data_IF_963690808719
#
_entry.id   IF_963690808719
#
_cell.length_a   1.000
_cell.length_b   1.000
_cell.length_c   1.000
_cell.angle_alpha   90.00
_cell.angle_beta   90.00
_cell.angle_gamma   90.00
#
_symmetry.space_group_name_H-M   'P 1'
#
loop_
_entity.id
_entity.type
_entity.pdbx_description
1 polymer ?
#
# COMPACT_ATOMS: atom_id res chain seq x y z
N UNK A 1 -1.27 -25.76 8.47
CA UNK A 1 -1.18 -24.06 8.19
C UNK A 1 -1.55 -23.07 9.04
N UNK A 2 -0.19 -23.25 9.20
CA UNK A 2 -0.11 -22.76 10.97
C UNK A 2 0.40 -21.08 11.08
N UNK A 3 -0.34 -20.23 11.30
CA UNK A 3 -0.57 -18.55 11.43
C UNK A 3 -0.95 -17.98 9.73
N UNK A 4 -1.96 -18.68 9.67
CA UNK A 4 -3.13 -18.26 8.73
C UNK A 4 -4.18 -17.51 9.54
N UNK A 5 -4.32 -17.79 10.63
CA UNK A 5 -4.81 -17.33 11.37
C UNK A 5 -4.91 -16.09 11.59
N UNK A 6 -3.66 -15.65 11.65
CA UNK A 6 -3.16 -13.88 11.53
C UNK A 6 -3.26 -13.25 10.27
N UNK A 7 -3.56 -13.83 9.56
CA UNK A 7 -3.85 -12.91 7.84
C UNK A 7 -5.01 -12.16 7.73
N UNK A 8 -5.19 -10.53 8.12
CA UNK A 8 -5.84 -10.01 7.40
C UNK A 8 -5.80 -9.41 6.02
N UNK A 9 -5.06 -9.71 5.28
CA UNK A 9 -5.04 -8.82 3.68
C UNK A 9 -4.71 -10.06 2.80
N UNK A 10 -5.56 -10.07 1.73
CA UNK A 10 -4.86 -10.58 0.32
C UNK A 10 -5.39 -9.72 -0.51
N UNK A 11 -3.83 -9.44 -1.19
CA UNK A 11 -3.91 -9.02 -2.38
C UNK A 11 -3.52 -9.83 -3.79
N UNK A 12 -4.21 -9.50 -4.12
CA UNK A 12 -4.06 -9.91 -6.07
C UNK A 12 -3.63 -9.16 -6.93
N UNK A 13 -2.17 -9.04 -7.16
CA UNK A 13 -1.58 -8.38 -8.28
C UNK A 13 -1.93 -8.64 -9.86
N UNK A 14 -2.31 -7.42 -10.35
CA UNK A 14 -3.06 -7.25 -11.90
C UNK A 14 -1.95 -7.66 -12.83
N UNK A 15 -1.24 -6.79 -12.79
CA UNK A 15 0.03 -6.53 -13.46
C UNK A 15 0.57 -5.29 -13.53
N UNK A 16 1.82 -5.40 -14.61
CA UNK A 16 2.58 -3.63 -14.14
C UNK A 16 1.69 -2.98 -15.29
N UNK A 17 1.27 -2.95 -16.04
CA UNK A 17 1.05 -2.00 -17.49
C UNK A 17 0.19 -0.86 -16.55
N UNK A 18 0.60 0.49 -16.83
CA UNK A 18 0.18 1.49 -15.98
C UNK A 18 -0.20 2.69 -17.33
N UNK A 19 -1.27 3.84 -16.96
CA UNK A 19 -1.14 4.62 -18.22
C UNK A 19 -0.52 6.05 -17.51
N UNK A 20 0.22 6.05 -16.38
CA UNK A 20 0.73 7.08 -15.73
C UNK A 20 2.38 6.55 -15.69
N UNK A 21 3.20 7.68 -15.81
CA UNK A 21 4.59 7.26 -15.56
C UNK A 21 4.89 8.20 -14.71
N UNK A 22 5.01 8.14 -13.39
CA UNK A 22 4.88 9.08 -11.52
C UNK A 22 6.32 8.67 -11.73
N UNK A 23 7.13 9.59 -11.44
CA UNK A 23 8.54 9.98 -11.36
C UNK A 23 9.37 9.14 -10.19
N UNK A 24 8.86 8.65 -9.42
CA UNK A 24 9.13 7.41 -8.03
C UNK A 24 8.56 6.07 -8.02
N UNK A 25 8.15 5.68 -9.31
CA UNK A 25 7.28 4.56 -9.45
C UNK A 25 8.40 3.57 -9.71
N UNK A 26 7.91 2.37 -9.08
CA UNK A 26 9.23 1.26 -9.20
C UNK A 26 8.84 0.15 -10.32
N UNK A 27 7.15 0.46 -10.90
CA UNK A 27 6.84 -0.34 -11.98
C UNK A 27 8.07 -0.99 -12.64
N UNK A 28 9.15 -0.52 -13.54
CA UNK A 28 10.36 -0.89 -14.08
C UNK A 28 11.07 -1.85 -13.67
N UNK A 29 11.05 -1.59 -12.34
CA UNK A 29 12.18 -3.01 -11.54
C UNK A 29 11.19 -4.10 -11.74
N UNK A 30 9.82 -3.83 -11.09
CA UNK A 30 8.74 -5.24 -11.11
C UNK A 30 8.92 -5.76 -12.87
N UNK A 31 8.25 -4.78 -14.16
CA UNK A 31 8.40 -5.04 -15.10
C UNK A 31 9.88 -6.19 -15.47
N UNK A 32 11.27 -5.68 -15.17
CA UNK A 32 12.65 -7.10 -16.10
C UNK A 32 12.49 -8.32 -15.83
N UNK A 33 11.89 -8.44 -14.68
CA UNK A 33 11.46 -9.80 -13.90
C UNK A 33 10.40 -10.50 -14.02
N UNK A 34 9.15 -9.74 -14.12
CA UNK A 34 7.77 -10.34 -14.23
C UNK A 34 7.70 -10.23 -15.58
N UNK A 35 8.51 -9.78 -16.47
CA UNK A 35 8.20 -10.02 -17.73
C UNK A 35 7.15 -9.52 -18.49
N UNK A 36 6.02 -8.43 -18.22
CA UNK A 36 5.21 -7.91 -18.17
C UNK A 36 3.94 -8.77 -17.99
N UNK A 37 4.34 -10.25 -16.85
CA UNK A 37 3.28 -10.72 -16.65
C UNK A 37 2.48 -9.96 -16.00
N UNK A 38 1.23 -10.43 -16.87
CA UNK A 38 -0.15 -10.19 -16.39
C UNK A 38 -0.92 -11.18 -15.92
N UNK A 39 -2.13 -11.04 -14.59
CA UNK A 39 -2.84 -11.99 -14.42
C UNK A 39 -3.78 -12.40 -15.48
N UNK A 40 -3.49 -13.67 -15.85
CA UNK A 40 -4.08 -14.14 -17.33
C UNK A 40 -5.98 -14.72 -16.47
N UNK A 41 -6.51 -14.37 -17.68
CA UNK A 41 -7.99 -14.98 -17.60
C UNK A 41 -8.67 -16.46 -16.54
N UNK A 42 -7.69 -17.31 -17.35
CA UNK A 42 -7.81 -18.51 -17.18
C UNK A 42 -7.17 -18.72 -15.30
N UNK A 43 -5.70 -17.93 -14.89
CA UNK A 43 -5.61 -17.84 -13.54
C UNK A 43 -6.55 -17.12 -12.41
N UNK A 44 -7.93 -16.63 -12.86
CA UNK A 44 -8.88 -16.24 -12.02
C UNK A 44 -9.35 -17.02 -10.78
N UNK A 45 -9.93 -18.45 -12.10
CA UNK A 45 -10.23 -19.59 -10.74
C UNK A 45 -9.16 -20.31 -9.91
N UNK A 46 -8.14 -20.07 -9.96
CA UNK A 46 -6.89 -20.99 -9.67
C UNK A 46 -6.51 -19.30 -8.29
N UNK A 47 -6.99 -18.53 -8.40
CA UNK A 47 -7.12 -17.08 -7.24
C UNK A 47 -8.42 -17.68 -6.00
N UNK A 48 -9.27 -18.07 -6.80
CA UNK A 48 -10.60 -17.48 -6.23
C UNK A 48 -10.24 -19.61 -5.35
N UNK A 49 -9.90 -20.78 -6.10
CA UNK A 49 -9.56 -21.57 -5.68
C UNK A 49 -8.26 -21.51 -4.39
N UNK A 50 -7.49 -20.61 -4.20
CA UNK A 50 -6.81 -20.21 -3.71
C UNK A 50 -7.23 -19.76 -2.21
N UNK A 51 -8.29 -18.83 -2.55
CA UNK A 51 -9.05 -18.24 -1.22
C UNK A 51 -10.30 -19.40 -0.97
N UNK A 52 -10.77 -19.90 -1.63
CA UNK A 52 -11.47 -21.07 -1.15
C UNK A 52 -10.69 -22.39 -0.18
N UNK A 53 -9.39 -22.50 -0.44
CA UNK A 53 -8.49 -23.32 0.21
C UNK A 53 -8.45 -22.27 1.88
N UNK A 54 -7.79 -20.64 1.43
CA UNK A 54 -7.27 -20.53 2.66
C UNK A 54 -8.24 -19.46 3.34
N UNK A 55 -9.29 -19.44 3.11
CA UNK A 55 -10.38 -18.78 4.05
C UNK A 55 -10.82 -19.36 5.12
N UNK A 56 -11.34 -20.54 5.18
CA UNK A 56 -11.60 -21.07 6.47
C UNK A 56 -10.28 -21.01 7.23
N UNK A 57 -8.96 -20.60 6.99
CA UNK A 57 -8.30 -20.77 8.19
C UNK A 57 -8.03 -19.28 9.05
N UNK A 58 -8.47 -18.34 7.75
CA UNK A 58 -7.85 -16.81 7.82
C UNK A 58 -9.30 -16.40 9.36
N UNK A 59 -8.75 -16.34 10.47
CA UNK A 59 -10.61 -15.73 11.01
C UNK A 59 -10.13 -13.90 10.96
N UNK A 60 -9.52 -13.70 10.85
CA UNK A 60 -9.54 -12.09 10.98
C UNK A 60 -9.13 -11.36 9.07
N UNK A 61 -9.20 -12.12 8.48
CA UNK A 61 -9.42 -11.45 6.95
C UNK A 61 -10.22 -10.28 7.04
N UNK A 62 -9.90 -9.00 6.57
CA UNK A 62 -10.60 -7.45 6.59
C UNK A 62 -10.72 -7.40 4.91
N UNK A 63 -9.53 -7.50 4.70
CA UNK A 63 -9.09 -6.73 3.18
C UNK A 63 -8.98 -7.97 2.40
N UNK A 64 -9.58 -7.35 0.85
CA UNK A 64 -9.13 -7.95 -0.35
C UNK A 64 -9.28 -6.99 -1.32
N UNK A 65 -7.62 -6.93 -1.66
CA UNK A 65 -7.56 -5.85 -2.35
C UNK A 65 -7.01 -6.09 -3.75
N UNK A 66 -7.25 -5.38 -4.43
CA UNK A 66 -6.31 -5.84 -6.55
C UNK A 66 -5.71 -4.51 -6.35
N UNK A 67 -4.19 -4.65 -6.86
CA UNK A 67 -3.07 -4.06 -7.44
C UNK A 67 -2.87 -4.06 -8.53
N UNK A 68 -1.63 -3.19 -9.02
CA UNK A 68 -0.99 -3.43 -10.15
C UNK A 68 -0.16 -2.10 -10.67
N UNK A 69 0.21 -1.90 -11.76
CA UNK A 69 0.14 -0.79 -12.55
C UNK A 69 -1.07 0.66 -12.32
N UNK A 70 -1.89 0.26 -13.38
CA UNK A 70 -2.89 0.81 -13.34
C UNK A 70 -4.20 -0.35 -13.12
N UNK A 71 -5.14 -0.68 -11.99
CA UNK A 71 -5.92 -1.81 -11.89
C UNK A 71 -6.89 -1.57 -12.84
N UNK A 72 -7.59 -0.30 -13.14
CA UNK A 72 -9.03 -0.08 -13.90
C UNK A 72 -8.04 -0.58 -15.48
N UNK A 73 -6.94 -0.69 -16.02
CA UNK A 73 -6.52 -1.40 -17.26
C UNK A 73 -6.73 -2.81 -17.33
N UNK A 74 -7.25 -3.26 -16.37
CA UNK A 74 -7.14 -4.80 -16.28
C UNK A 74 -9.03 -5.46 -16.02
N UNK A 75 -9.77 -4.06 -16.08
CA UNK A 75 -11.22 -4.21 -15.55
C UNK A 75 -12.24 -5.61 -15.82
N UNK A 76 -12.14 -6.06 -17.08
CA UNK A 76 -12.25 -7.28 -17.12
C UNK A 76 -12.18 -8.42 -16.51
N UNK A 77 -10.56 -8.45 -15.82
CA UNK A 77 -10.28 -9.33 -14.95
C UNK A 77 -10.74 -9.19 -13.37
N UNK A 78 -10.75 -7.92 -13.48
CA UNK A 78 -11.21 -7.80 -11.68
C UNK A 78 -12.86 -7.80 -11.74
N UNK A 79 -13.54 -7.73 -13.09
CA UNK A 79 -15.09 -7.72 -12.35
C UNK A 79 -15.21 -9.60 -12.71
N UNK A 80 -14.33 -10.09 -13.27
CA UNK A 80 -14.51 -11.76 -13.11
C UNK A 80 -14.10 -12.48 -11.77
N UNK A 81 -12.68 -11.80 -11.07
CA UNK A 81 -12.42 -12.03 -9.84
C UNK A 81 -13.87 -11.78 -8.83
N UNK A 82 -14.40 -9.85 -8.86
CA UNK A 82 -15.19 -9.77 -7.96
C UNK A 82 -16.45 -10.46 -8.24
N UNK A 83 -17.09 -10.37 -9.55
CA UNK A 83 -18.17 -11.84 -9.50
C UNK A 83 -17.99 -13.05 -8.61
N UNK A 84 -17.06 -13.39 -8.67
CA UNK A 84 -16.94 -15.20 -8.39
C UNK A 84 -16.54 -15.26 -6.76
N UNK A 85 -15.93 -14.01 -6.35
CA UNK A 85 -15.38 -13.84 -4.72
C UNK A 85 -16.61 -13.51 -4.04
N UNK A 86 -17.57 -12.47 -4.75
CA UNK A 86 -18.64 -11.64 -4.18
C UNK A 86 -19.57 -12.40 -3.49
N UNK A 87 -20.45 -13.47 -3.61
CA UNK A 87 -21.50 -14.21 -2.71
C UNK A 87 -20.67 -14.69 -1.82
N UNK A 88 -19.88 -15.59 -1.68
CA UNK A 88 -18.96 -16.21 -0.54
C UNK A 88 -18.19 -15.08 0.11
N UNK A 89 -17.54 -14.35 -0.27
CA UNK A 89 -16.71 -13.52 0.85
C UNK A 89 -16.90 -12.06 1.28
N UNK A 90 -17.73 -11.51 0.47
CA UNK A 90 -18.20 -10.09 0.44
C UNK A 90 -19.39 -9.63 1.05
N UNK A 91 -20.54 -10.10 0.26
CA UNK A 91 -22.34 -9.74 0.17
C UNK A 91 -22.89 -10.33 1.58
N UNK A 92 -22.50 -10.68 2.68
CA UNK A 92 -23.03 -10.87 3.84
C UNK A 92 -22.04 -10.73 4.92
N UNK A 93 -21.09 -9.78 4.45
CA UNK A 93 -19.71 -9.22 5.21
C UNK A 93 -19.52 -7.63 5.33
N UNK A 94 -19.10 -7.45 6.42
CA UNK A 94 -18.75 -5.89 6.48
C UNK A 94 -17.35 -5.40 5.70
N UNK A 95 -16.61 -7.11 5.23
CA UNK A 95 -15.63 -6.57 3.88
C UNK A 95 -15.97 -5.65 2.78
N UNK A 96 -15.15 -4.79 2.30
CA UNK A 96 -15.01 -4.59 0.74
C UNK A 96 -14.19 -5.18 -0.08
N UNK A 97 -13.97 -4.79 -1.39
CA UNK A 97 -12.64 -5.21 -2.28
C UNK A 97 -12.10 -3.31 -1.98
N UNK A 98 -10.81 -3.51 -2.28
CA UNK A 98 -9.87 -2.16 -2.10
C UNK A 98 -9.33 -2.46 -3.52
N UNK A 99 -9.81 -1.15 -4.38
CA UNK A 99 -8.74 -0.49 -5.13
C UNK A 99 -7.53 0.26 -5.28
N UNK A 100 -6.19 0.21 -5.44
CA UNK A 100 -5.57 0.94 -5.16
C UNK A 100 -5.10 1.50 -6.72
N UNK A 101 -5.54 2.94 -7.20
CA UNK A 101 -5.38 3.42 -8.50
C UNK A 101 -4.61 4.67 -8.41
N UNK A 102 -4.90 5.16 -9.75
CA UNK A 102 -4.46 6.77 -10.21
C UNK A 102 -5.13 7.45 -9.95
N UNK A 103 -6.83 6.90 -10.63
CA UNK A 103 -8.03 7.56 -10.39
C UNK A 103 -8.27 7.94 -11.69
N UNK A 104 -7.32 7.69 -12.65
CA UNK A 104 -7.64 8.69 -14.23
C UNK A 104 -9.01 8.01 -15.06
N UNK A 105 -9.12 6.74 -15.00
CA UNK A 105 -10.21 5.70 -15.77
C UNK A 105 -11.13 5.34 -14.60
N UNK A 106 -11.13 6.11 -13.25
CA UNK A 106 -12.36 5.98 -12.62
C UNK A 106 -14.14 6.18 -13.85
N UNK A 107 -14.13 7.58 -14.10
CA UNK A 107 -14.64 8.40 -15.43
C UNK A 107 -15.50 7.22 -16.42
N UNK A 108 -14.12 7.04 -17.19
CA UNK A 108 -14.66 5.52 -18.18
C UNK A 108 -15.56 4.08 -17.66
N UNK A 109 -15.13 4.09 -16.25
CA UNK A 109 -16.13 2.65 -16.47
C UNK A 109 -17.04 3.12 -15.48
N UNK A 110 -18.18 3.86 -15.31
CA UNK A 110 -19.39 3.92 -14.96
C UNK A 110 -20.06 2.72 -14.33
N UNK A 111 -20.43 1.74 -15.47
CA UNK A 111 -21.11 0.42 -15.50
C UNK A 111 -20.19 -0.81 -14.59
N UNK A 112 -19.18 -0.64 -14.53
CA UNK A 112 -18.42 -1.34 -13.18
C UNK A 112 -18.66 -0.82 -11.81
N UNK A 113 -18.47 0.44 -11.84
CA UNK A 113 -18.72 1.24 -10.78
C UNK A 113 -20.51 1.28 -10.01
N UNK A 114 -20.99 0.90 -10.87
CA UNK A 114 -22.86 0.78 -10.77
C UNK A 114 -22.86 -1.03 -10.39
N UNK A 115 -22.30 -1.31 -10.94
CA UNK A 115 -21.97 -2.75 -10.43
C UNK A 115 -21.59 -3.03 -8.81
N UNK A 116 -20.69 -2.82 -9.13
CA UNK A 116 -19.61 -2.52 -7.71
C UNK A 116 -19.18 -1.39 -6.71
N UNK A 117 -19.91 -0.30 -6.85
CA UNK A 117 -19.50 0.72 -6.40
C UNK A 117 -19.80 0.43 -4.85
N UNK A 118 -20.88 -0.20 -3.74
CA UNK A 118 -21.16 -0.55 -2.81
C UNK A 118 -20.68 -1.15 -2.07
N UNK A 119 -19.60 -1.77 -3.02
CA UNK A 119 -18.60 -2.75 -2.61
C UNK A 119 -17.43 -2.79 -2.31
N UNK A 120 -16.86 -1.47 -2.56
CA UNK A 120 -15.44 -0.96 -3.17
C UNK A 120 -15.16 -0.04 -1.95
N UNK A 121 -14.05 0.11 -1.74
CA UNK A 121 -13.53 1.24 -1.15
C UNK A 121 -11.64 1.04 -1.99
N UNK A 122 -11.93 2.86 -2.46
CA UNK A 122 -10.77 3.30 -3.39
C UNK A 122 -9.51 4.20 -2.19
N UNK A 123 -8.10 3.08 -2.93
CA UNK A 123 -7.20 4.49 -2.37
C UNK A 123 -6.80 4.85 -3.52
N UNK A 124 -6.91 6.31 -3.50
CA UNK A 124 -6.63 6.76 -4.98
C UNK A 124 -5.06 7.80 -4.59
N UNK A 125 -4.33 7.27 -5.13
CA UNK A 125 -2.82 7.88 -5.55
C UNK A 125 -3.07 9.28 -5.86
N UNK A 126 -2.84 10.20 -5.19
CA UNK A 126 -2.74 11.33 -5.56
C UNK A 126 -1.46 12.40 -4.31
N UNK A 127 -0.95 13.37 -5.20
CA UNK A 127 0.47 13.93 -4.74
C UNK A 127 0.27 15.22 -4.44
N UNK A 128 -1.32 15.78 -4.31
CA UNK A 128 -1.51 17.14 -4.00
C UNK A 128 -0.48 18.08 -4.61
N UNK A 129 -0.13 19.05 -3.78
CA UNK A 129 0.39 19.99 -4.28
C UNK A 129 1.97 19.51 -5.29
N UNK A 130 2.20 18.03 -5.06
CA UNK A 130 3.22 17.99 -5.99
C UNK A 130 2.42 17.08 -7.30
N UNK A 131 1.35 17.25 -7.73
CA UNK A 131 0.58 16.22 -8.65
C UNK A 131 1.31 16.36 -10.09
N UNK A 132 1.56 17.64 -10.02
CA UNK A 132 1.97 18.11 -11.64
C UNK A 132 3.51 17.85 -11.65
N UNK A 133 4.26 17.57 -10.91
CA UNK A 133 5.60 17.29 -10.84
C UNK A 133 5.82 15.60 -11.00
N UNK A 134 5.25 15.15 -10.26
CA UNK A 134 5.50 13.81 -10.36
C UNK A 134 4.50 13.12 -10.62
N UNK A 135 3.27 13.29 -11.23
CA UNK A 135 2.30 12.66 -11.35
C UNK A 135 1.57 13.36 -12.92
N UNK A 136 0.31 12.54 -13.34
CA UNK A 136 -0.16 13.18 -14.71
C UNK A 136 -1.61 14.04 -13.73
N UNK A 137 -2.28 14.81 -14.67
CA UNK A 137 -3.36 15.44 -14.11
C UNK A 137 -4.48 14.58 -13.50
N UNK A 138 -5.92 14.24 -12.53
CA UNK A 138 -6.71 14.05 -12.52
C UNK A 138 -7.87 15.12 -12.51
N UNK A 139 -8.59 15.21 -12.83
CA UNK A 139 -9.74 15.96 -11.53
C UNK A 139 -10.40 15.09 -10.53
N UNK A 140 -9.98 15.55 -9.42
CA UNK A 140 -10.31 14.58 -8.10
C UNK A 140 -11.86 15.38 -7.50
N UNK A 141 -12.01 16.00 -7.90
CA UNK A 141 -13.40 16.40 -7.77
C UNK A 141 -14.37 15.59 -8.39
N UNK A 142 -14.36 15.58 -9.73
CA UNK A 142 -15.01 14.80 -10.69
C UNK A 142 -15.26 13.15 -10.36
N UNK A 143 -14.10 13.14 -10.28
CA UNK A 143 -13.69 11.60 -9.57
C UNK A 143 -14.35 11.32 -8.29
N UNK A 144 -13.91 12.06 -7.47
CA UNK A 144 -14.68 11.42 -6.29
C UNK A 144 -16.31 12.00 -6.09
N UNK A 145 -17.13 12.52 -6.84
CA UNK A 145 -18.32 12.80 -7.00
C UNK A 145 -19.12 11.51 -8.01
N UNK A 146 -18.27 11.10 -8.55
CA UNK A 146 -17.91 9.67 -9.62
C UNK A 146 -18.62 8.91 -8.43
N UNK A 147 -17.45 8.36 -7.72
CA UNK A 147 -17.05 7.66 -6.80
C UNK A 147 -18.28 7.12 -5.78
N UNK A 148 -18.60 8.59 -4.99
CA UNK A 148 -19.89 8.53 -4.01
C UNK A 148 -20.80 8.29 -4.64
N UNK A 149 -21.47 8.86 -6.53
CA UNK A 149 -22.56 8.51 -6.66
C UNK A 149 -22.79 7.30 -7.09
N UNK A 150 -21.88 6.65 -6.93
CA UNK A 150 -22.38 4.68 -7.36
C UNK A 150 -21.78 4.35 -5.76
N UNK A 151 -21.76 5.07 -4.34
CA UNK A 151 -21.85 4.11 -3.14
C UNK A 151 -20.48 3.69 -3.02
N UNK A 152 -19.48 4.27 -3.95
CA UNK A 152 -18.39 3.92 -3.10
C UNK A 152 -17.37 4.56 -2.33
N UNK A 153 -16.42 4.06 -1.61
CA UNK A 153 -16.06 4.90 -0.11
C UNK A 153 -14.62 5.16 -0.32
N UNK A 154 -13.75 6.10 -0.48
CA UNK A 154 -12.84 6.48 -1.10
C UNK A 154 -11.22 6.80 0.34
N UNK A 155 -10.18 6.70 0.15
CA UNK A 155 -8.81 7.66 0.96
C UNK A 155 -7.90 7.88 -0.12
N UNK A 156 -7.38 9.04 0.38
CA UNK A 156 -5.94 9.43 -0.32
C UNK A 156 -5.16 9.03 -0.19
N UNK A 157 -4.06 8.48 -1.15
CA UNK A 157 -2.90 8.15 -0.76
C UNK A 157 -1.51 8.67 -1.25
N UNK A 158 -1.15 9.79 -0.50
CA UNK A 158 0.29 10.32 -0.41
C UNK A 158 1.66 9.55 -0.47
N UNK A 159 2.01 9.67 -1.62
CA UNK A 159 3.86 9.45 -1.43
C UNK A 159 4.06 10.66 -1.43
N UNK A 160 4.99 10.92 -0.09
CA UNK A 160 5.85 12.04 0.68
C UNK A 160 6.36 12.15 0.03
N UNK A 161 7.37 13.37 -0.71
CA UNK A 161 8.69 13.22 -0.82
C UNK A 161 9.52 13.47 0.09
N UNK A 162 10.09 12.48 0.61
CA UNK A 162 11.18 12.47 2.04
C UNK A 162 12.19 13.30 2.22
N UNK A 163 13.36 13.57 0.52
CA UNK A 163 13.98 14.65 0.48
C UNK A 163 13.53 15.91 0.24
N UNK A 164 12.83 16.63 -0.09
CA UNK A 164 11.80 18.04 0.04
C UNK A 164 11.27 18.11 1.00
N UNK A 165 12.17 19.23 1.89
CA UNK A 165 11.27 19.98 2.96
C UNK A 165 10.23 20.93 2.78
N UNK A 166 9.94 20.70 1.61
CA UNK A 166 8.59 21.65 1.10
C UNK A 166 7.40 20.50 1.19
N UNK A 167 7.46 19.27 1.51
CA UNK A 167 6.49 18.41 1.49
C UNK A 167 5.94 18.43 2.96
N UNK A 168 6.13 18.96 3.73
CA UNK A 168 5.31 20.12 5.36
C UNK A 168 5.28 21.32 5.33
N UNK A 169 5.20 21.90 3.92
CA UNK A 169 5.27 23.39 4.13
C UNK A 169 3.62 23.85 4.02
N UNK A 170 3.37 24.84 4.46
CA UNK A 170 1.94 25.43 4.55
C UNK A 170 1.06 25.49 2.68
N UNK A 171 1.63 25.30 1.57
CA UNK A 171 0.86 24.98 0.57
C UNK A 171 0.67 23.75 0.29
N UNK A 172 1.28 22.49 1.08
CA UNK A 172 0.99 21.34 0.88
C UNK A 172 -0.18 21.07 1.52
N UNK A 173 -0.20 21.60 2.80
CA UNK A 173 -1.51 21.51 4.28
C UNK A 173 -2.58 21.99 3.44
N UNK A 174 -2.29 23.53 2.96
CA UNK A 174 -3.55 23.60 2.65
C UNK A 174 -3.87 22.70 1.27
N UNK A 175 -3.57 22.41 0.40
CA UNK A 175 -4.18 21.79 -0.52
C UNK A 175 -4.41 20.88 -0.32
N UNK A 176 -3.84 19.90 0.91
CA UNK A 176 -4.22 18.65 1.25
C UNK A 176 -5.80 19.03 1.63
N UNK A 177 -5.74 20.03 2.66
CA UNK A 177 -7.42 20.32 3.15
C UNK A 177 -8.20 20.92 1.73
N UNK A 178 -8.07 21.36 1.50
CA UNK A 178 -9.06 22.09 0.18
C UNK A 178 -9.23 20.54 -0.79
N UNK A 179 -8.12 19.86 -0.90
CA UNK A 179 -9.16 18.80 -1.70
C UNK A 179 -9.90 17.75 -0.91
N UNK A 180 -9.37 17.53 0.48
CA UNK A 180 -10.55 16.72 1.29
C UNK A 180 -11.52 17.09 1.75
N UNK A 181 -12.12 18.93 1.73
CA UNK A 181 -12.93 19.62 1.62
C UNK A 181 -14.18 19.33 0.19
N UNK A 182 -13.43 19.73 -0.82
CA UNK A 182 -13.78 19.74 -1.92
C UNK A 182 -14.64 18.26 -2.20
N UNK A 183 -13.75 17.27 -2.31
CA UNK A 183 -13.78 15.91 -2.12
C UNK A 183 -14.96 15.03 -1.42
N UNK A 184 -15.19 15.81 -0.24
CA UNK A 184 -15.58 15.15 0.86
C UNK A 184 -15.17 13.95 1.58
N UNK A 185 -13.67 13.81 1.11
CA UNK A 185 -12.93 12.45 1.70
C UNK A 185 -11.71 12.93 2.68
N UNK A 186 -11.74 12.77 3.80
CA UNK A 186 -11.27 13.21 4.80
C UNK A 186 -10.39 12.14 5.39
N UNK A 187 -9.80 11.44 5.04
CA UNK A 187 -8.86 9.98 5.11
C UNK A 187 -7.65 10.36 4.01
N UNK A 188 -6.35 10.87 4.52
CA UNK A 188 -5.16 10.45 3.97
C UNK A 188 -4.51 9.28 4.60
N UNK A 189 -3.74 8.09 3.94
CA UNK A 189 -2.64 7.57 3.55
C UNK A 189 -1.29 8.50 3.38
N UNK A 190 -0.35 8.49 4.00
CA UNK A 190 1.00 9.25 3.94
C UNK A 190 1.74 7.77 3.72
N UNK A 191 2.25 7.68 2.21
CA UNK A 191 3.65 6.62 2.31
C UNK A 191 4.81 7.72 2.37
N UNK A 192 6.10 7.56 3.19
CA UNK A 192 6.84 8.18 2.94
C UNK A 192 7.97 7.44 1.70
N UNK A 193 7.96 8.45 0.65
CA UNK A 193 9.17 8.02 -0.51
C UNK A 193 10.26 7.31 0.19
N UNK A 194 10.16 6.03 0.18
CA UNK A 194 11.33 5.39 0.31
C UNK A 194 12.80 5.77 -0.73
N UNK A 195 13.79 5.41 -0.06
CA UNK A 195 15.17 5.57 -0.90
C UNK A 195 15.21 3.74 -1.71
N UNK A 196 14.77 3.68 -3.17
CA UNK A 196 14.84 2.65 -3.74
C UNK A 196 16.08 2.62 -4.62
N UNK A 197 17.11 1.90 -4.29
CA UNK A 197 18.27 1.86 -5.12
C UNK A 197 17.62 1.53 -6.97
N UNK A 198 17.61 2.59 -7.51
CA UNK A 198 17.13 2.80 -8.97
C UNK A 198 16.27 3.74 -9.08
N UNK A 199 15.37 4.32 -7.86
CA UNK A 199 14.44 5.09 -8.66
C UNK A 199 15.24 6.60 -9.35
N UNK A 200 14.84 6.76 -10.74
CA UNK A 200 15.48 7.01 -11.33
C UNK A 200 15.62 8.95 -11.35
N UNK A 201 14.98 9.37 -10.18
CA UNK A 201 15.58 10.89 -9.89
C UNK A 201 15.34 11.39 -8.81
N UNK A 202 15.68 10.13 -7.60
CA UNK A 202 15.60 11.23 -6.09
C UNK A 202 16.70 10.17 -5.11
N UNK A 203 18.30 11.00 -5.40
CA UNK A 203 18.87 10.24 -4.46
C UNK A 203 18.54 11.13 -3.09
N UNK A 204 17.75 10.47 -2.29
CA UNK A 204 17.56 10.93 -0.58
C UNK A 204 18.25 10.72 -0.03
N UNK A 205 19.37 11.72 0.42
CA UNK A 205 20.45 11.92 1.30
C UNK A 205 20.15 12.30 2.46
N UNK A 206 19.20 11.81 3.40
CA UNK A 206 18.86 12.19 4.54
C UNK A 206 20.07 12.20 5.50
N UNK A 207 21.13 12.93 5.55
CA UNK A 207 21.97 13.33 6.97
C UNK A 207 21.31 13.06 7.93
N UNK A 208 22.14 12.69 9.04
CA UNK A 208 21.84 12.64 10.44
C UNK A 208 21.07 13.89 11.27
N UNK A 209 21.56 14.71 10.72
CA UNK A 209 21.51 16.07 11.19
C UNK A 209 20.44 16.31 10.45
N UNK A 210 19.94 16.18 9.55
CA UNK A 210 18.35 16.49 9.36
C UNK A 210 17.06 15.45 9.84
N UNK A 211 17.41 14.72 10.14
CA UNK A 211 16.37 13.45 10.88
C UNK A 211 15.49 13.95 11.33
N UNK A 212 16.28 14.81 12.91
CA UNK A 212 15.39 15.32 13.73
C UNK A 212 14.19 15.90 13.44
N UNK A 213 15.17 17.20 12.57
CA UNK A 213 14.18 18.44 11.94
C UNK A 213 12.79 17.61 11.02
N UNK A 214 13.26 16.85 10.29
CA UNK A 214 12.10 15.96 9.43
C UNK A 214 11.24 15.31 10.33
N UNK A 215 11.80 14.89 11.12
CA UNK A 215 10.68 14.28 12.53
C UNK A 215 9.74 15.07 12.96
N UNK A 216 10.20 16.67 14.05
CA UNK A 216 9.58 17.70 14.33
C UNK A 216 8.54 18.38 13.25
N UNK A 217 9.08 18.32 11.89
CA UNK A 217 8.13 19.00 10.83
C UNK A 217 6.91 18.28 10.15
N UNK A 218 7.74 16.78 10.90
CA UNK A 218 6.27 15.77 10.38
C UNK A 218 5.61 15.94 11.38
N UNK A 219 5.59 15.76 12.72
CA UNK A 219 4.85 15.56 13.82
C UNK A 219 3.74 17.48 13.39
N UNK A 220 4.42 18.46 13.33
CA UNK A 220 3.72 19.83 13.13
C UNK A 220 2.82 19.28 12.19
N UNK A 221 3.30 18.99 11.16
CA UNK A 221 2.35 18.84 9.61
C UNK A 221 1.25 17.67 10.08
N UNK A 222 1.56 16.51 10.58
CA UNK A 222 0.21 15.54 10.94
C UNK A 222 -0.51 16.12 12.06
N UNK A 223 -0.14 16.88 12.77
CA UNK A 223 -0.62 17.61 14.40
C UNK A 223 -1.41 18.70 13.66
N UNK A 224 -1.37 19.62 12.23
CA UNK A 224 -1.87 20.58 11.63
C UNK A 224 -3.26 19.60 11.20
N UNK A 225 -3.24 18.72 10.18
CA UNK A 225 -4.22 17.54 9.42
C UNK A 225 -5.34 17.49 10.56
N UNK A 226 -4.84 16.86 11.43
CA UNK A 226 -5.49 16.44 12.58
C UNK A 226 -6.68 17.26 13.39
N UNK A 227 -6.14 18.53 13.17
CA UNK A 227 -6.71 19.66 13.90
C UNK A 227 -7.94 20.13 12.60
N UNK A 228 -7.61 19.74 11.84
CA UNK A 228 -8.33 20.27 11.02
C UNK A 228 -9.31 18.72 10.23
N UNK A 229 -9.46 17.67 11.57
CA UNK A 229 -10.28 16.40 11.14
C UNK A 229 -10.09 15.81 10.05
N UNK A 230 -8.69 16.09 10.14
CA UNK A 230 -8.47 14.50 8.39
C UNK A 230 -7.80 13.77 9.38
N UNK A 231 -8.07 12.62 8.95
CA UNK A 231 -7.92 11.41 9.54
C UNK A 231 -6.65 10.74 8.79
N UNK A 232 -5.23 10.62 9.82
CA UNK A 232 -4.14 10.26 9.07
C UNK A 232 -3.72 8.81 9.05
N UNK A 233 -3.66 8.52 8.09
CA UNK A 233 -2.59 6.90 8.73
C UNK A 233 -1.15 6.95 8.06
N UNK A 234 -0.13 6.21 8.53
CA UNK A 234 1.14 6.25 8.28
C UNK A 234 1.60 5.21 7.27
N UNK A 235 2.04 4.69 6.79
CA UNK A 235 2.23 3.23 5.90
C UNK A 235 3.76 2.88 6.61
N UNK A 236 3.78 2.28 7.10
CA UNK A 236 4.86 1.26 7.74
C UNK A 236 4.54 1.92 9.08
N UNK A 237 3.59 2.09 9.28
CA UNK A 237 3.15 2.90 11.13
C UNK A 237 2.03 2.19 11.34
N UNK A 238 1.57 1.16 10.93
CA UNK A 238 0.34 0.65 11.44
C UNK A 238 -0.43 0.68 12.61
N UNK A 239 -1.10 1.80 13.10
CA UNK A 239 -1.87 2.46 13.91
C UNK A 239 -2.75 3.28 13.79
N UNK A 240 -3.93 3.85 13.95
CA UNK A 240 -4.33 4.87 13.79
C UNK A 240 -3.74 6.14 15.00
N UNK A 241 -2.92 7.56 14.25
CA UNK A 241 -2.07 8.01 15.28
C UNK A 241 -2.78 8.65 16.61
N UNK A 242 -4.51 8.50 16.45
CA UNK A 242 -5.15 8.78 17.38
C UNK A 242 -4.98 7.74 18.39
N UNK A 243 -4.58 6.92 18.60
CA UNK A 243 -3.97 5.64 19.11
C UNK A 243 -2.80 5.15 19.64
N UNK A 244 -2.07 6.52 20.24
CA UNK A 244 -0.75 5.98 20.42
C UNK A 244 0.18 4.97 21.64
N UNK A 245 -1.58 3.99 22.02
CA UNK A 245 -1.04 2.91 23.05
C UNK A 245 -0.69 1.42 22.56
N UNK A 246 -0.75 1.48 20.61
CA UNK A 246 -0.13 0.60 20.20
C UNK A 246 0.01 0.21 18.94
N UNK A 247 1.25 0.88 18.91
CA UNK A 247 2.09 0.45 17.95
C UNK A 247 2.43 -1.23 17.80
N UNK A 248 1.78 -1.97 16.95
CA UNK A 248 2.08 -2.86 16.91
C UNK A 248 2.12 -3.27 15.33
N UNK A 249 3.49 -3.47 15.01
CA UNK A 249 4.06 -3.97 13.16
C UNK A 249 3.56 -5.11 13.30
N UNK A 250 2.58 -6.00 12.88
CA UNK A 250 2.24 -7.42 12.67
C UNK A 250 2.49 -7.43 11.27
N UNK A 251 3.39 -7.34 10.94
CA UNK A 251 3.31 -7.43 9.26
C UNK A 251 2.70 -9.31 8.73
N UNK A 252 2.77 -10.31 9.89
CA UNK A 252 2.14 -11.53 9.57
C UNK A 252 0.83 -11.51 8.98
N UNK A 253 0.34 -10.37 8.43
CA UNK A 253 -1.44 -10.21 7.97
C UNK A 253 -1.33 -9.99 6.69
N UNK A 254 -0.48 -9.92 5.96
CA UNK A 254 -0.83 -9.47 4.23
C UNK A 254 -0.05 -10.71 3.52
N UNK A 255 -0.75 -11.29 2.13
CA UNK A 255 -0.25 -11.84 1.08
C UNK A 255 -0.63 -11.26 -0.25
N UNK A 256 0.38 -11.02 -0.87
CA UNK A 256 0.23 -10.64 -2.11
C UNK A 256 0.51 -12.13 -3.65
N UNK A 257 -0.22 -11.90 -4.06
CA UNK A 257 -0.89 -13.16 -5.50
C UNK A 257 0.04 -12.40 -6.21
N UNK A 258 1.29 -12.84 -6.81
CA UNK A 258 1.77 -12.08 -8.29
C UNK A 258 1.43 -13.22 -9.44
N UNK A 259 1.42 -12.67 -10.03
CA UNK A 259 0.86 -12.91 -11.78
C UNK A 259 2.41 -14.35 -12.20
N UNK A 260 3.23 -14.05 -11.23
CA UNK A 260 4.31 -15.05 -11.69
C UNK A 260 3.82 -16.41 -10.62
N UNK A 261 2.93 -16.54 -9.95
CA UNK A 261 2.11 -17.61 -9.49
C UNK A 261 2.57 -18.11 -8.03
N UNK A 262 3.69 -16.52 -7.30
CA UNK A 262 4.43 -17.18 -6.29
C UNK A 262 3.62 -16.06 -5.64
N UNK A 263 3.93 -16.26 -3.69
CA UNK A 263 3.27 -14.92 -2.71
C UNK A 263 4.30 -14.71 -2.03
N UNK A 264 4.13 -13.24 -2.08
CA UNK A 264 5.14 -12.08 -1.15
C UNK A 264 3.87 -12.04 -0.47
N UNK A 265 5.44 -11.64 1.20
CA UNK A 265 4.55 -10.72 2.08
C UNK A 265 4.31 -9.38 2.00
N UNK A 266 5.30 -8.50 1.06
CA UNK A 266 4.86 -7.21 0.89
C UNK A 266 5.27 -6.68 -0.82
N UNK A 267 4.82 -5.83 -1.10
CA UNK A 267 5.27 -5.36 -2.57
C UNK A 267 6.29 -5.10 -2.69
N UNK A 268 7.01 -4.59 -2.18
CA UNK A 268 8.30 -4.07 -1.95
C UNK A 268 9.34 -5.16 -2.35
N UNK A 269 9.29 -6.36 -2.36
CA UNK A 269 9.60 -8.01 -2.22
C UNK A 269 9.33 -8.23 -3.52
N UNK A 270 8.43 -7.67 -4.85
CA UNK A 270 8.18 -8.60 -5.82
C UNK A 270 9.70 -7.21 -6.61
N UNK A 271 10.16 -5.60 -6.17
CA UNK A 271 11.04 -5.29 -6.67
C UNK A 271 12.39 -5.84 -6.77
N UNK A 272 12.94 -6.52 -5.40
CA UNK A 272 13.96 -6.66 -5.10
C UNK A 272 14.26 -8.66 -5.02
N UNK A 273 15.33 -9.04 -5.53
CA UNK A 273 15.86 -9.97 -4.76
C UNK A 273 14.68 -11.27 -4.84
N UNK A 274 13.19 -11.60 -5.75
CA UNK A 274 12.37 -11.89 -5.77
C UNK A 274 12.46 -13.62 -5.23
N UNK A 275 13.54 -14.49 -5.67
CA UNK A 275 13.27 -16.12 -5.29
C UNK A 275 13.88 -15.93 -3.39
N UNK A 276 14.18 -15.32 -3.10
CA UNK A 276 14.66 -15.04 -1.57
C UNK A 276 13.74 -14.86 -0.67
N UNK A 277 12.29 -14.05 -1.05
CA UNK A 277 11.77 -13.69 -0.11
C UNK A 277 10.31 -14.03 -1.05
N UNK A 278 10.14 -15.34 -1.78
CA UNK A 278 8.95 -15.86 -1.86
C UNK A 278 8.40 -17.07 -0.22
N UNK A 279 7.19 -16.75 -0.09
CA UNK A 279 6.70 -17.09 1.48
C UNK A 279 5.81 -18.30 0.97
N UNK A 280 5.58 -18.75 -0.77
CA UNK A 280 4.83 -19.54 -0.83
C UNK A 280 4.56 -19.55 -2.54
N UNK A 281 3.34 -20.49 -2.91
CA UNK A 281 2.90 -20.48 -3.89
C UNK A 281 1.27 -20.59 -4.24
N UNK A 282 1.04 -20.54 -5.28
CA UNK A 282 -0.48 -20.31 -5.12
C UNK A 282 -0.80 -20.82 -6.64
N UNK A 283 -0.22 -21.35 -7.34
CA UNK A 283 -0.82 -21.76 -9.21
C UNK A 283 -0.93 -23.01 -9.58
N UNK A 284 -0.49 -24.39 -8.64
CA UNK A 284 -0.87 -25.55 -8.65
C UNK A 284 -1.85 -26.15 -7.64
N UNK A 285 -2.83 -24.82 -7.31
CA UNK A 285 -3.59 -25.31 -6.08
C UNK A 285 -2.60 -25.84 -4.78
N UNK A 286 -1.56 -25.91 -4.54
CA UNK A 286 -0.85 -25.91 -3.56
C UNK A 286 -0.23 -25.10 -2.44
N UNK A 287 -1.37 -24.78 -1.66
CA UNK A 287 -0.82 -23.32 -0.91
C UNK A 287 0.62 -23.55 -0.04
N UNK A 288 1.71 -23.96 -0.81
CA UNK A 288 3.05 -23.73 -0.31
C UNK A 288 3.11 -22.79 0.80
N UNK A 289 2.36 -22.25 1.86
CA UNK A 289 2.91 -21.24 2.62
C UNK A 289 4.00 -21.63 3.92
N UNK A 290 4.94 -20.91 3.89
CA UNK A 290 5.79 -21.08 5.12
C UNK A 290 6.04 -19.80 5.88
N UNK A 291 5.36 -20.08 6.97
CA UNK A 291 5.29 -18.81 7.97
C UNK A 291 6.28 -18.49 8.70
N UNK A 292 7.21 -19.43 8.50
CA UNK A 292 8.95 -19.42 9.36
C UNK A 292 9.85 -18.30 8.24
N UNK A 293 9.58 -18.62 7.02
CA UNK A 293 10.49 -17.97 5.94
C UNK A 293 10.13 -16.40 6.15
N UNK A 294 8.87 -16.25 6.35
CA UNK A 294 7.98 -15.08 6.91
C UNK A 294 8.49 -14.41 7.70
N UNK A 295 8.51 -15.13 8.72
CA UNK A 295 8.80 -14.41 10.51
C UNK A 295 10.63 -14.15 10.37
N UNK A 296 11.38 -15.24 9.60
CA UNK A 296 12.82 -14.51 9.26
C UNK A 296 13.50 -14.25 8.57
N UNK A 297 12.43 -13.54 7.30
CA UNK A 297 12.21 -12.07 6.87
C UNK A 297 12.16 -10.99 7.58
N UNK A 298 10.91 -11.03 8.00
CA UNK A 298 10.54 -9.51 8.29
C UNK A 298 12.20 -9.70 9.70
N UNK A 299 12.24 -10.71 11.02
CA UNK A 299 12.92 -10.26 11.06
C UNK A 299 14.63 -9.74 10.68
N UNK A 300 14.65 -10.01 9.76
CA UNK A 300 15.96 -9.93 8.64
C UNK A 300 16.17 -8.46 8.35
N UNK A 301 14.86 -8.21 8.10
CA UNK A 301 14.50 -6.63 7.34
C UNK A 301 13.99 -5.37 8.02
N UNK A 302 13.26 -6.37 9.99
CA UNK A 302 12.74 -5.33 10.34
C UNK A 302 14.05 -4.67 11.75
N UNK A 303 15.26 -5.33 11.69
CA UNK A 303 15.66 -5.18 12.82
C UNK A 303 17.47 -5.27 12.62
N UNK A 304 17.74 -3.55 12.35
CA UNK A 304 19.48 -3.40 12.72
C UNK A 304 19.91 -4.26 13.44
N UNK A 305 21.36 -4.32 13.41
CA UNK A 305 21.67 -5.58 14.46
C UNK A 305 21.77 -4.41 16.03
N UNK A 306 22.36 -3.01 15.70
CA UNK A 306 22.17 -1.97 16.74
C UNK A 306 20.79 -1.83 17.65
N UNK A 307 19.78 -2.23 17.06
CA UNK A 307 17.98 -2.55 17.62
C UNK A 307 18.17 -3.63 18.18
N UNK A 308 18.70 -4.73 18.05
CA UNK A 308 18.69 -6.31 18.99
C UNK A 308 19.04 -6.00 20.57
N UNK A 309 19.99 -4.61 20.50
CA UNK A 309 20.79 -4.69 22.07
C UNK A 309 20.10 -3.35 22.60
N UNK A 310 18.76 -2.72 21.68
CA UNK A 310 18.22 -1.61 22.14
C UNK A 310 17.98 -1.95 23.69
N UNK A 311 17.54 -1.00 24.52
CA UNK A 311 16.65 -1.35 25.78
C UNK A 311 15.03 -0.86 25.15
N UNK A 312 14.67 -0.41 24.35
CA UNK A 312 13.61 0.50 23.49
C UNK A 312 13.11 -0.19 22.54
N UNK A 313 13.34 -1.54 22.31
CA UNK A 313 13.56 -2.43 20.92
C UNK A 313 12.09 -2.22 20.47
N UNK A 314 11.28 -2.94 21.85
CA UNK A 314 10.08 -3.48 21.71
C UNK A 314 8.63 -1.99 21.57
N UNK A 315 9.23 -0.75 22.15
CA UNK A 315 8.53 0.46 22.44
C UNK A 315 8.47 1.59 21.07
N UNK A 316 9.83 1.27 20.41
CA UNK A 316 10.52 2.10 19.86
C UNK A 316 9.59 2.33 18.11
N UNK A 317 9.00 3.19 18.38
CA UNK A 317 8.44 3.55 16.81
C UNK A 317 9.52 4.21 15.73
N UNK A 318 10.60 4.48 16.38
CA UNK A 318 11.99 5.23 15.26
C UNK A 318 12.52 3.94 14.46
N UNK A 319 12.29 2.79 14.88
CA UNK A 319 12.97 1.80 14.50
C UNK A 319 12.27 1.40 12.69
N UNK A 320 11.01 2.15 12.54
CA UNK A 320 10.26 1.71 11.58
C UNK A 320 10.57 3.13 10.22
N UNK A 321 11.21 4.19 11.11
CA UNK A 321 10.98 5.46 10.35
C UNK A 321 12.61 5.23 10.03
N UNK A 322 13.87 4.62 10.72
CA UNK A 322 14.79 4.06 10.34
C UNK A 322 14.87 2.98 8.75
N UNK A 323 14.23 2.13 9.18
CA UNK A 323 13.69 1.46 7.47
C UNK A 323 13.38 2.05 6.34
N UNK A 324 12.47 3.07 6.40
CA UNK A 324 11.97 4.23 5.75
C UNK A 324 13.04 5.13 5.26
N UNK A 325 14.02 5.70 5.76
CA UNK A 325 15.32 6.33 5.63
C UNK A 325 16.56 5.31 5.25
N UNK A 326 16.54 3.97 5.10
CA UNK A 326 17.93 3.23 4.73
C UNK A 326 19.17 3.73 5.19
N UNK A 327 19.17 3.92 6.50
CA UNK A 327 20.58 4.35 6.62
C UNK A 327 21.75 3.52 6.65
N UNK A 328 22.96 4.08 6.29
CA UNK A 328 24.23 2.91 6.57
C UNK A 328 24.01 2.65 7.96
N UNK A 329 25.10 1.47 7.47
CA UNK A 329 25.44 0.34 9.00
C UNK A 329 26.47 1.82 9.83
N UNK A 330 26.34 1.77 11.01
CA UNK A 330 27.00 2.43 12.05
C UNK A 330 26.40 4.04 12.78
N UNK A 331 25.36 4.48 11.83
CA UNK A 331 24.54 5.64 12.26
C UNK A 331 23.70 5.58 13.70
N UNK A 332 24.11 6.37 14.76
CA UNK A 332 23.77 6.06 16.02
C UNK A 332 22.73 6.68 15.98
N UNK A 333 21.36 6.07 16.72
CA UNK A 333 20.29 6.29 17.30
C UNK A 333 20.45 7.79 18.13
N UNK A 334 19.79 8.70 17.97
CA UNK A 334 19.34 9.75 18.66
C UNK A 334 19.22 9.52 19.96
N UNK A 335 19.81 9.58 21.05
CA UNK A 335 19.36 9.09 22.36
C UNK A 335 18.50 10.30 22.75
#
# INVERSE_FOLDING_TARGET
MDGLDKLKHISVYLGNTCNFDCSYCDREYIAKDVGGQTLKHAWVDLVVDFFDKTMPHCKGLDIISVHGGEPFLFISRMDDLFTKLFDKYIKNTDRKFCITTNGSLIAENKEFLKKWGPYIKFTISYDFAFQKQNREYVDVVEMANIIHEFGATMQWQYVMPTDDKRCFNLDVITEIIRTCQKTKCNTVNLIPLRHKRGARKFEVIIDDIHLGEWFDNFLQFITILYTKRINIYVDGIYGNLSAIDKFYYDNHHKMILSPDGYIYPEYDFLEYKRNEFRVGQWTDGTLEYTPELYRQQDEKNLIRSECYNCPSKDSCGLKYLYKMFDRPPGTSCIQ
#
